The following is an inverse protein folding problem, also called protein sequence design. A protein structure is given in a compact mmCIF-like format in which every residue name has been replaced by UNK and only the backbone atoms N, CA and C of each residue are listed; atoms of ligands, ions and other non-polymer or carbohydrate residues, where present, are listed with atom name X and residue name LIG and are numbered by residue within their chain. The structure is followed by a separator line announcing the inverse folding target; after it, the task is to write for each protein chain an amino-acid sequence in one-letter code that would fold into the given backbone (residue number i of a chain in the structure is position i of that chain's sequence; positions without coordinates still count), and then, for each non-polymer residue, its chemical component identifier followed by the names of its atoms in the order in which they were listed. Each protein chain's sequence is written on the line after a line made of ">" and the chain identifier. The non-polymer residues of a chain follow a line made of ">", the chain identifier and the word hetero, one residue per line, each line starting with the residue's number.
data_IF_069593050909
#
_entry.id   IF_069593050909
#
_cell.length_a   1.000
_cell.length_b   1.000
_cell.length_c   1.000
_cell.angle_alpha   90.00
_cell.angle_beta   90.00
_cell.angle_gamma   90.00
#
_symmetry.space_group_name_H-M   'P 1'
#
loop_
_entity.id
_entity.type
_entity.pdbx_description
1 polymer ?
#
# COMPACT_ATOMS: atom_id res chain seq x y z
N UNK A 1 2.07 -1.95 -9.60
CA UNK A 1 3.45 -1.33 -9.87
C UNK A 1 3.54 -1.95 -11.40
N UNK A 2 4.28 -3.17 -11.03
CA UNK A 2 5.07 -3.94 -12.12
C UNK A 2 4.28 -3.90 -13.66
N UNK A 3 2.87 -4.52 -13.10
CA UNK A 3 2.27 -4.72 -13.92
C UNK A 3 1.72 -3.69 -14.85
N UNK A 4 1.55 -2.36 -14.45
CA UNK A 4 1.76 -1.03 -15.17
C UNK A 4 2.82 -0.93 -15.40
N UNK A 5 4.07 -0.67 -14.97
CA UNK A 5 5.11 -0.52 -15.97
C UNK A 5 5.75 -1.41 -17.29
N UNK A 6 5.32 -2.91 -17.30
CA UNK A 6 5.71 -3.53 -18.48
C UNK A 6 4.57 -3.61 -19.13
N UNK A 7 3.07 -3.13 -18.87
CA UNK A 7 2.18 -3.00 -20.55
C UNK A 7 2.45 -1.56 -20.44
N UNK A 8 3.35 -0.28 -20.03
CA UNK A 8 4.05 0.79 -20.85
C UNK A 8 4.86 0.79 -21.58
N UNK A 9 5.78 -0.39 -21.05
CA UNK A 9 6.74 -0.47 -21.64
C UNK A 9 6.41 -1.02 -23.02
N UNK A 10 5.27 -1.85 -23.42
CA UNK A 10 4.85 -2.91 -24.22
C UNK A 10 5.28 -4.28 -24.13
N UNK A 11 5.58 -4.71 -23.34
CA UNK A 11 5.99 -6.02 -22.72
C UNK A 11 4.54 -6.74 -22.64
N UNK A 12 4.52 -8.38 -23.16
CA UNK A 12 3.65 -8.70 -22.65
C UNK A 12 3.89 -9.42 -21.49
N UNK A 13 3.04 -10.37 -20.27
CA UNK A 13 3.11 -10.26 -19.47
C UNK A 13 2.36 -11.05 -18.31
N UNK A 14 2.71 -12.69 -17.69
CA UNK A 14 1.19 -12.85 -17.17
C UNK A 14 1.48 -12.94 -15.42
N UNK A 15 1.06 -12.59 -14.58
CA UNK A 15 1.12 -12.33 -13.31
C UNK A 15 0.85 -13.71 -12.93
N UNK A 16 0.93 -14.23 -11.61
CA UNK A 16 1.21 -15.28 -10.45
C UNK A 16 1.34 -15.19 -9.69
N UNK A 17 0.00 -15.02 -8.38
CA UNK A 17 0.18 -14.60 -7.06
C UNK A 17 0.69 -15.93 -6.00
N UNK A 18 1.66 -15.67 -5.35
CA UNK A 18 1.86 -16.79 -4.60
C UNK A 18 1.43 -15.97 -3.01
N UNK A 19 0.82 -16.62 -2.20
CA UNK A 19 0.61 -15.82 -0.91
C UNK A 19 2.28 -16.00 0.09
N UNK A 20 3.11 -16.92 -0.05
CA UNK A 20 4.11 -17.28 0.00
C UNK A 20 5.28 -18.18 -0.80
N UNK A 21 6.35 -17.81 -0.85
CA UNK A 21 6.92 -18.99 -1.48
C UNK A 21 7.58 -20.52 -0.82
N UNK A 22 7.46 -21.68 -1.29
CA UNK A 22 7.39 -22.64 -0.67
C UNK A 22 8.01 -23.99 -2.22
N UNK A 23 8.48 -25.11 -1.55
CA UNK A 23 8.92 -26.13 -2.65
C UNK A 23 7.85 -26.44 -3.67
N UNK A 24 6.16 -26.54 -3.11
CA UNK A 24 5.44 -26.39 -4.02
C UNK A 24 5.64 -25.46 -5.12
N UNK A 25 5.47 -24.45 -4.84
CA UNK A 25 5.64 -22.65 -5.71
C UNK A 25 6.74 -22.66 -6.24
N UNK A 26 7.68 -23.18 -5.64
CA UNK A 26 9.09 -23.21 -6.45
C UNK A 26 9.33 -24.14 -7.86
N UNK A 27 8.35 -25.28 -7.65
CA UNK A 27 7.95 -26.47 -8.95
C UNK A 27 6.94 -25.61 -9.57
N UNK A 28 6.34 -24.88 -9.30
CA UNK A 28 5.82 -23.93 -10.27
C UNK A 28 6.42 -22.98 -11.18
N UNK A 29 7.21 -22.33 -10.26
CA UNK A 29 8.09 -21.43 -10.61
C UNK A 29 9.26 -21.92 -11.92
N UNK A 30 10.09 -23.18 -11.25
CA UNK A 30 11.02 -23.86 -12.16
C UNK A 30 10.12 -24.66 -13.78
N UNK A 31 9.52 -24.94 -13.89
CA UNK A 31 8.09 -25.21 -14.91
C UNK A 31 7.91 -23.87 -15.88
N UNK A 32 7.76 -22.77 -15.03
CA UNK A 32 7.38 -21.77 -15.85
C UNK A 32 8.00 -21.06 -16.76
N UNK A 33 7.97 -21.29 -18.35
CA UNK A 33 8.71 -20.91 -19.31
C UNK A 33 8.11 -19.21 -19.48
N UNK A 34 9.11 -18.60 -19.36
CA UNK A 34 9.48 -16.93 -19.57
C UNK A 34 11.15 -16.62 -20.31
N UNK A 35 11.08 -15.73 -20.82
CA UNK A 35 12.38 -14.69 -21.24
C UNK A 35 13.11 -14.23 -20.04
N UNK A 36 12.01 -13.43 -19.35
CA UNK A 36 12.60 -12.89 -18.07
C UNK A 36 11.76 -13.16 -16.69
N UNK A 37 11.55 -13.42 -15.57
CA UNK A 37 10.66 -13.39 -14.20
C UNK A 37 11.58 -12.30 -13.36
N UNK A 38 9.81 -12.08 -12.81
CA UNK A 38 10.02 -10.51 -11.95
C UNK A 38 9.54 -11.38 -10.86
N UNK A 39 10.02 -11.54 -9.94
CA UNK A 39 9.48 -11.88 -8.59
C UNK A 39 9.65 -10.86 -7.52
N UNK A 40 8.33 -10.40 -7.51
CA UNK A 40 8.39 -9.43 -6.01
C UNK A 40 7.93 -9.38 -4.86
N UNK A 41 8.50 -8.78 -3.73
CA UNK A 41 8.30 -9.38 -2.52
C UNK A 41 8.06 -10.66 -1.66
N UNK A 42 8.45 -11.34 -2.65
CA UNK A 42 9.03 -12.91 -2.11
C UNK A 42 10.43 -13.38 -2.71
N UNK A 43 11.30 -14.26 -2.49
CA UNK A 43 12.58 -14.64 -3.23
C UNK A 43 13.54 -14.92 -2.17
N UNK A 44 13.78 -13.45 -1.25
CA UNK A 44 15.42 -13.64 -0.44
C UNK A 44 15.90 -15.15 0.17
N UNK A 45 14.92 -15.58 0.76
CA UNK A 45 14.71 -16.95 1.15
C UNK A 45 15.50 -18.47 0.19
N UNK A 46 15.16 -17.77 -1.14
CA UNK A 46 15.15 -19.34 -2.09
C UNK A 46 15.82 -18.81 -3.63
N UNK A 47 17.37 -17.87 -2.91
CA UNK A 47 17.54 -17.11 -4.00
C UNK A 47 18.79 -18.38 -4.47
N UNK A 48 19.36 -19.38 -3.42
CA UNK A 48 20.17 -20.20 -3.99
C UNK A 48 18.98 -21.04 -5.49
N UNK A 49 17.78 -20.94 -4.82
CA UNK A 49 17.47 -22.29 -5.68
C UNK A 49 16.59 -21.33 -7.10
N UNK A 50 16.64 -19.84 -6.89
CA UNK A 50 16.44 -19.29 -8.13
C UNK A 50 17.81 -19.42 -9.02
N UNK A 51 18.85 -19.08 -8.49
CA UNK A 51 19.95 -19.47 -9.26
C UNK A 51 20.56 -20.14 -10.00
N UNK A 52 19.96 -21.53 -10.01
CA UNK A 52 20.02 -22.95 -10.23
C UNK A 52 19.23 -22.96 -11.46
N UNK A 53 18.13 -22.14 -11.68
CA UNK A 53 17.42 -21.68 -12.97
C UNK A 53 18.14 -21.47 -14.12
N UNK A 54 17.65 -22.01 -15.05
CA UNK A 54 17.77 -21.18 -16.71
C UNK A 54 17.25 -20.10 -17.30
N UNK A 55 16.78 -19.53 -16.77
CA UNK A 55 15.69 -18.22 -16.74
C UNK A 55 16.34 -16.90 -16.28
N UNK A 56 16.30 -15.69 -16.93
CA UNK A 56 16.48 -14.37 -16.85
C UNK A 56 15.41 -14.09 -15.53
N UNK A 57 16.64 -14.36 -14.26
CA UNK A 57 15.71 -13.51 -12.94
C UNK A 57 15.71 -12.33 -12.51
N UNK A 58 14.25 -11.76 -11.72
CA UNK A 58 14.89 -10.16 -11.45
C UNK A 58 14.29 -10.81 -9.96
N UNK A 59 14.71 -10.56 -8.87
CA UNK A 59 13.81 -10.50 -7.52
C UNK A 59 14.04 -9.10 -6.99
N UNK A 60 13.20 -8.38 -6.67
CA UNK A 60 12.68 -7.01 -5.95
C UNK A 60 12.14 -7.91 -4.30
N UNK A 61 13.03 -8.12 -3.58
CA UNK A 61 12.66 -8.22 -1.88
C UNK A 61 13.37 -7.02 -1.19
N UNK A 62 12.81 -7.36 0.37
CA UNK A 62 13.25 -6.51 1.40
C UNK A 62 13.19 -7.45 2.70
N UNK A 63 13.36 -8.32 2.46
CA UNK A 63 13.24 -9.71 3.65
C UNK A 63 14.39 -9.94 3.93
N UNK A 64 15.34 -10.46 4.82
CA UNK A 64 16.11 -10.99 5.08
C UNK A 64 17.52 -11.43 4.46
N UNK A 65 18.36 -11.09 4.03
CA UNK A 65 19.07 -11.62 3.18
C UNK A 65 19.59 -13.23 3.64
N UNK A 66 19.00 -14.17 3.37
CA UNK A 66 19.64 -15.29 3.49
C UNK A 66 21.22 -15.77 2.72
N UNK A 67 21.52 -15.95 1.33
CA UNK A 67 22.52 -16.03 0.47
C UNK A 67 22.51 -14.55 -0.76
N UNK A 68 23.90 -15.00 -0.98
CA UNK A 68 24.36 -14.39 -2.08
C UNK A 68 23.62 -14.79 -3.35
N UNK A 69 23.12 -14.03 -4.31
CA UNK A 69 22.78 -14.15 -5.56
C UNK A 69 23.87 -14.20 -6.63
N UNK A 70 24.11 -15.11 -7.69
CA UNK A 70 25.18 -15.31 -8.74
C UNK A 70 24.94 -14.80 -9.66
N UNK A 71 23.51 -15.14 -10.31
CA UNK A 71 22.81 -15.22 -11.22
C UNK A 71 22.10 -14.42 -11.39
N UNK A 72 21.29 -14.69 -10.66
CA UNK A 72 19.77 -13.42 -10.17
C UNK A 72 19.83 -11.98 -10.10
N UNK A 73 19.50 -11.31 -10.83
CA UNK A 73 19.39 -10.15 -10.58
C UNK A 73 18.58 -9.76 -8.98
N UNK A 74 19.24 -9.77 -8.18
CA UNK A 74 18.80 -9.37 -7.09
C UNK A 74 18.53 -7.99 -6.07
N UNK A 75 17.46 -6.86 -6.14
CA UNK A 75 17.58 -5.89 -5.48
C UNK A 75 17.05 -6.07 -3.89
N UNK A 76 17.54 -5.85 -3.14
CA UNK A 76 16.87 -5.72 -1.48
C UNK A 76 17.68 -4.66 -0.70
N UNK A 77 16.95 -3.67 -0.11
CA UNK A 77 17.33 -2.54 0.75
C UNK A 77 19.19 -3.07 1.33
N UNK A 78 18.90 -4.38 2.38
CA UNK A 78 19.72 -5.11 2.77
C UNK A 78 20.87 -4.88 2.02
N UNK A 79 21.36 -5.25 1.22
CA UNK A 79 22.50 -5.48 0.53
C UNK A 79 23.23 -4.56 0.43
N UNK A 80 22.57 -2.97 0.82
CA UNK A 80 23.03 -1.58 0.40
C UNK A 80 22.93 -1.00 2.10
N UNK A 81 22.38 -1.92 2.82
CA UNK A 81 22.97 -1.30 4.59
C UNK A 81 21.78 -0.50 5.14
N UNK A 82 20.27 -0.89 4.39
CA UNK A 82 19.33 -0.37 4.44
C UNK A 82 18.22 -1.33 4.94
N UNK A 83 17.76 -0.88 6.30
CA UNK A 83 16.87 -1.57 6.99
C UNK A 83 15.29 -2.11 6.20
N UNK A 84 15.42 -3.10 4.82
CA UNK A 84 14.06 -3.48 4.37
C UNK A 84 12.72 -3.47 5.35
N UNK A 85 13.18 -3.79 6.51
CA UNK A 85 11.47 -4.09 7.82
C UNK A 85 11.01 -2.62 8.22
N UNK A 86 12.22 -1.34 7.33
CA UNK A 86 11.73 -0.24 8.14
C UNK A 86 11.61 1.15 6.83
N UNK A 87 12.57 0.52 6.05
CA UNK A 87 12.57 2.18 5.44
C UNK A 87 12.63 1.35 3.66
N UNK A 88 12.16 0.28 3.20
CA UNK A 88 11.96 0.24 1.70
C UNK A 88 11.39 -1.38 2.18
N UNK A 89 9.83 -1.33 1.47
CA UNK A 89 9.37 -2.25 1.32
C UNK A 89 9.25 -3.28 -0.21
N UNK A 90 8.65 -4.64 -0.42
CA UNK A 90 8.40 -4.89 -1.75
C UNK A 90 7.79 -3.66 -2.75
N UNK A 91 7.22 -2.85 -2.26
CA UNK A 91 6.81 -1.94 -3.12
C UNK A 91 7.54 -0.98 -3.88
N UNK A 92 8.50 -0.97 -2.59
CA UNK A 92 9.39 0.19 -2.74
C UNK A 92 10.59 -0.52 -3.77
N UNK A 93 10.81 -1.65 -3.45
CA UNK A 93 11.43 -1.92 -4.86
C UNK A 93 11.11 -2.27 -5.81
N UNK A 94 9.59 -2.35 -6.24
CA UNK A 94 9.26 -2.21 -6.95
C UNK A 94 9.16 -1.37 -8.14
N UNK A 95 8.67 -0.21 -7.33
CA UNK A 95 8.59 1.16 -7.85
C UNK A 95 9.81 1.51 -8.32
N UNK A 96 10.81 1.71 -7.43
CA UNK A 96 12.49 1.93 -8.22
C UNK A 96 13.00 0.84 -9.45
N UNK A 97 12.52 -0.06 -9.50
CA UNK A 97 12.74 -0.70 -10.89
C UNK A 97 11.12 -0.31 -12.11
N UNK A 98 10.63 0.30 -11.22
CA UNK A 98 9.72 0.67 -12.62
C UNK A 98 9.74 2.04 -12.98
N UNK A 99 10.52 2.76 -12.29
CA UNK A 99 11.19 4.22 -13.01
C UNK A 99 12.57 3.90 -13.29
N UNK A 100 13.34 2.99 -13.08
CA UNK A 100 14.53 2.85 -13.74
C UNK A 100 14.25 2.08 -15.38
N UNK A 101 13.08 1.75 -15.70
CA UNK A 101 12.41 1.04 -16.84
C UNK A 101 11.97 2.24 -17.45
N UNK A 102 11.55 3.45 -17.10
CA UNK A 102 10.75 4.61 -17.52
C UNK A 102 10.88 5.67 -16.56
N UNK A 103 11.07 6.72 -16.53
CA UNK A 103 10.65 7.73 -15.36
C UNK A 103 9.25 8.39 -15.44
N UNK A 104 8.79 8.27 -16.56
CA UNK A 104 7.01 8.22 -16.72
C UNK A 104 6.46 7.51 -15.52
N UNK A 105 6.84 6.19 -14.82
CA UNK A 105 5.85 5.48 -14.19
C UNK A 105 6.23 6.12 -12.43
N UNK A 106 6.75 7.38 -12.62
CA UNK A 106 6.30 8.35 -11.00
C UNK A 106 5.26 8.56 -10.67
N UNK A 107 4.27 8.59 -11.12
CA UNK A 107 3.12 8.37 -10.72
C UNK A 107 2.42 7.28 -10.09
N UNK A 108 3.06 6.08 -10.29
CA UNK A 108 3.06 4.68 -9.44
C UNK A 108 3.50 5.01 -8.16
N UNK A 109 4.00 5.62 -7.60
CA UNK A 109 4.71 6.03 -6.18
C UNK A 109 3.37 5.77 -5.44
N UNK A 110 1.84 6.49 -5.84
CA UNK A 110 0.49 6.16 -4.60
C UNK A 110 0.24 4.63 -4.65
N UNK A 111 0.67 3.63 -5.69
CA UNK A 111 0.86 2.46 -5.30
C UNK A 111 1.41 2.18 -4.48
N UNK A 112 3.06 2.80 -4.36
CA UNK A 112 4.01 2.24 -3.94
C UNK A 112 3.55 2.79 -2.30
N UNK A 113 2.96 4.02 -1.84
CA UNK A 113 2.63 4.26 -0.83
C UNK A 113 1.33 3.11 -0.45
N UNK A 114 0.45 2.93 -1.21
CA UNK A 114 -0.59 1.68 -0.21
C UNK A 114 0.18 0.46 0.19
N UNK A 115 1.21 0.20 -1.03
CA UNK A 115 2.61 -1.34 -0.40
C UNK A 115 2.62 -0.65 1.10
N UNK A 116 3.37 0.63 1.01
CA UNK A 116 4.23 1.29 2.71
C UNK A 116 3.35 1.27 3.77
N UNK A 117 1.95 1.01 3.76
CA UNK A 117 1.34 1.51 4.43
C UNK A 117 0.35 -0.31 4.57
N UNK A 118 1.02 -1.16 4.01
CA UNK A 118 0.43 -2.84 4.03
C UNK A 118 1.60 -2.69 4.92
N UNK A 119 2.55 -2.49 4.70
CA UNK A 119 4.03 -3.04 5.76
C UNK A 119 4.25 -2.42 6.62
N UNK A 120 2.89 -1.37 6.75
CA UNK A 120 3.02 -0.71 8.22
C UNK A 120 4.53 -0.18 8.01
N UNK A 121 5.28 0.48 7.19
CA UNK A 121 6.59 1.16 7.33
C UNK A 121 6.10 2.30 7.52
N UNK A 122 4.84 3.11 7.86
CA UNK A 122 4.58 4.35 8.01
C UNK A 122 4.43 4.94 9.50
N UNK A 123 4.27 3.51 9.87
CA UNK A 123 3.78 4.05 11.81
C UNK A 123 4.78 4.78 12.32
N UNK A 124 4.95 5.73 12.98
CA UNK A 124 5.75 6.34 13.64
C UNK A 124 6.74 6.93 12.59
N UNK A 125 6.44 7.05 11.20
CA UNK A 125 7.23 8.12 10.52
C UNK A 125 8.22 7.39 9.75
N UNK A 126 8.00 7.90 8.14
CA UNK A 126 8.86 7.37 7.00
C UNK A 126 10.74 7.16 7.52
N UNK A 127 11.35 6.74 7.07
CA UNK A 127 12.57 6.27 6.81
C UNK A 127 13.28 5.74 5.94
N UNK A 128 14.54 6.13 4.88
CA UNK A 128 15.53 5.72 4.03
C UNK A 128 14.61 5.59 2.95
N UNK A 129 14.66 5.04 1.95
CA UNK A 129 13.91 4.60 0.99
C UNK A 129 12.39 5.47 1.10
N UNK A 130 12.15 4.97 1.91
CA UNK A 130 10.42 5.14 1.61
C UNK A 130 10.43 6.96 2.14
N UNK A 131 11.04 7.84 2.71
CA UNK A 131 11.47 9.16 2.76
C UNK A 131 11.15 10.14 1.52
N UNK A 132 12.55 9.10 0.83
CA UNK A 132 12.79 9.85 -0.35
C UNK A 132 11.41 9.56 -1.69
N UNK A 133 11.14 8.59 -1.58
CA UNK A 133 9.95 8.60 -2.27
C UNK A 133 8.86 9.43 -1.55
N UNK A 134 8.12 9.51 -0.90
CA UNK A 134 7.26 10.51 -0.28
C UNK A 134 7.67 11.87 -0.58
N UNK A 135 9.14 12.56 -0.55
CA UNK A 135 9.85 13.86 -0.67
C UNK A 135 9.52 13.91 -2.46
N UNK A 136 9.80 13.13 -3.27
CA UNK A 136 9.55 12.93 -5.06
C UNK A 136 7.95 12.79 -4.92
N UNK A 137 7.43 12.03 -4.50
CA UNK A 137 5.58 11.97 -4.65
C UNK A 137 5.20 13.39 -4.85
N UNK A 138 5.81 13.84 -3.83
CA UNK A 138 5.13 15.48 -2.97
C UNK A 138 5.52 16.55 -4.16
N UNK A 139 6.79 16.09 -4.35
CA UNK A 139 7.69 17.47 -5.52
C UNK A 139 6.55 17.44 -6.75
N UNK A 140 6.39 15.98 -7.27
CA UNK A 140 5.86 15.67 -7.98
C UNK A 140 4.06 15.88 -8.60
N UNK A 141 3.44 16.08 -7.16
CA UNK A 141 2.68 16.29 -6.97
C UNK A 141 0.88 15.16 -7.46
N UNK A 142 2.24 14.09 -6.26
CA UNK A 142 1.16 12.91 -6.75
C UNK A 142 0.81 12.66 -5.50
N UNK A 143 1.36 12.88 -4.69
CA UNK A 143 0.91 12.83 -2.92
C UNK A 143 0.92 14.26 -2.08
N UNK A 144 0.04 13.88 -1.01
CA UNK A 144 -0.26 14.90 -0.19
C UNK A 144 -0.17 14.88 1.11
N UNK A 145 1.47 15.02 1.72
CA UNK A 145 0.94 14.48 3.30
C UNK A 145 0.16 15.44 4.48
N UNK A 146 -0.37 14.66 4.90
CA UNK A 146 -1.27 14.79 6.00
C UNK A 146 -0.76 14.87 7.46
N UNK A 147 -0.21 15.46 8.34
CA UNK A 147 0.38 15.18 9.41
C UNK A 147 -0.12 15.05 10.21
N UNK A 148 0.17 14.06 11.84
CA UNK A 148 -0.85 13.97 12.61
C UNK A 148 -2.05 13.76 12.79
N UNK A 149 -3.13 13.31 11.66
CA UNK A 149 -4.11 12.80 12.05
C UNK A 149 -4.81 11.94 12.27
N UNK A 150 -6.34 12.29 13.09
CA UNK A 150 -6.69 10.72 13.22
C UNK A 150 -7.92 10.58 11.97
N UNK A 151 -7.91 11.09 10.64
CA UNK A 151 -9.20 11.26 9.99
C UNK A 151 -8.53 10.50 8.53
N UNK A 152 -8.84 10.04 8.07
CA UNK A 152 -8.67 9.55 6.43
C UNK A 152 -8.75 10.70 6.15
N UNK A 153 -7.33 10.68 4.57
CA UNK A 153 -7.31 12.31 3.89
C UNK A 153 -7.75 11.69 3.05
N UNK A 154 -9.45 11.36 2.61
CA UNK A 154 -9.62 11.14 1.31
C UNK A 154 -11.14 11.14 1.38
N UNK A 155 -12.47 11.01 0.75
CA UNK A 155 -13.91 10.81 0.67
C UNK A 155 -14.57 10.40 2.17
N UNK A 156 -14.92 11.18 3.07
CA UNK A 156 -15.19 11.10 4.49
C UNK A 156 -15.83 9.73 4.17
N UNK A 157 -16.76 9.72 4.11
CA UNK A 157 -18.09 8.58 3.81
C UNK A 157 -17.36 7.57 3.51
N UNK A 158 -16.38 7.50 2.22
CA UNK A 158 -16.14 6.14 1.82
C UNK A 158 -14.56 5.40 3.02
N UNK A 159 -13.87 6.56 3.46
CA UNK A 159 -12.72 6.51 4.11
C UNK A 159 -13.10 6.05 5.63
N UNK A 160 -14.01 6.79 6.27
CA UNK A 160 -14.27 6.16 7.88
C UNK A 160 -15.05 4.83 7.76
N UNK A 161 -15.75 4.85 6.45
CA UNK A 161 -16.57 3.30 6.65
C UNK A 161 -15.06 2.43 6.31
N UNK A 162 -14.17 2.36 5.73
CA UNK A 162 -13.17 1.04 5.35
C UNK A 162 -12.19 1.30 6.20
N UNK A 163 -11.81 2.34 7.04
CA UNK A 163 -10.93 2.51 8.24
C UNK A 163 -10.69 1.03 9.12
N UNK A 164 -9.95 0.21 8.93
CA UNK A 164 -9.75 -1.03 10.29
C UNK A 164 -9.13 -0.76 10.90
N UNK A 165 -7.96 0.25 10.95
CA UNK A 165 -7.05 0.56 11.32
C UNK A 165 -6.83 2.13 12.25
N UNK A 166 -7.47 2.54 12.84
CA UNK A 166 -8.03 2.29 14.23
C UNK A 166 -9.15 1.95 13.60
N UNK A 167 -9.87 0.79 14.17
CA UNK A 167 -11.12 0.16 14.05
C UNK A 167 -12.33 0.91 15.12
N UNK A 168 -12.96 1.48 14.23
CA UNK A 168 -13.86 2.68 15.19
C UNK A 168 -14.75 2.42 15.31
N UNK A 169 -15.64 1.60 16.50
CA UNK A 169 -16.96 1.16 17.11
C UNK A 169 -18.07 1.81 16.38
N UNK A 170 -18.69 1.31 15.45
CA UNK A 170 -20.40 2.08 15.53
C UNK A 170 -19.90 3.37 14.12
N UNK A 171 -18.67 3.17 13.73
CA UNK A 171 -18.55 3.68 12.47
C UNK A 171 -17.63 2.94 11.28
N UNK A 172 -16.78 2.53 11.72
CA UNK A 172 -16.15 1.51 11.07
C UNK A 172 -17.04 0.33 9.76
N UNK A 173 -17.12 0.12 8.78
CA UNK A 173 -17.96 -1.09 8.26
C UNK A 173 -19.51 -0.20 8.32
N UNK A 174 -19.93 0.70 8.76
CA UNK A 174 -21.40 0.94 9.62
C UNK A 174 -21.69 2.63 8.81
N UNK A 175 -22.38 2.76 7.38
CA UNK A 175 -22.93 4.02 7.15
C UNK A 175 -23.79 4.78 7.69
N UNK A 176 -24.36 4.13 8.13
CA UNK A 176 -25.28 4.81 9.44
C UNK A 176 -24.37 5.73 10.57
N UNK A 177 -23.37 4.87 11.00
CA UNK A 177 -22.80 5.32 12.02
C UNK A 177 -21.71 6.20 11.68
N UNK A 178 -21.35 6.46 10.23
CA UNK A 178 -20.44 7.42 9.44
C UNK A 178 -21.34 8.58 9.48
N UNK A 179 -22.37 8.31 9.07
CA UNK A 179 -23.38 9.68 8.45
C UNK A 179 -23.80 10.26 10.16
N UNK A 180 -24.03 9.63 10.96
CA UNK A 180 -24.01 10.03 12.34
C UNK A 180 -23.16 11.37 12.80
N UNK A 181 -21.86 10.48 12.94
CA UNK A 181 -20.53 11.43 13.27
C UNK A 181 -20.29 12.26 12.43
N UNK A 182 -20.30 12.39 10.98
CA UNK A 182 -20.22 13.82 10.39
C UNK A 182 -21.37 14.24 10.55
N UNK A 183 -22.89 14.22 10.73
CA UNK A 183 -23.63 15.06 10.77
C UNK A 183 -23.51 16.19 12.60
N UNK A 184 -22.89 14.90 13.39
CA UNK A 184 -22.21 15.22 14.69
C UNK A 184 -21.11 16.60 15.02
N UNK A 185 -20.61 16.06 13.78
CA UNK A 185 -19.41 17.19 13.63
C UNK A 185 -19.79 18.09 13.17
N UNK A 186 -20.94 18.39 12.36
CA UNK A 186 -21.46 19.12 11.41
C UNK A 186 -20.92 19.67 9.88
N UNK A 187 -20.40 18.40 9.28
CA UNK A 187 -20.30 18.34 8.06
C UNK A 187 -20.91 17.83 7.00
N UNK A 188 -20.96 18.40 5.79
CA UNK A 188 -21.83 17.97 5.04
C UNK A 188 -21.71 16.91 4.25
N UNK A 189 -22.64 15.97 4.10
CA UNK A 189 -21.81 14.35 3.14
C UNK A 189 -21.58 15.17 2.07
N UNK A 190 -20.25 14.48 1.16
CA UNK A 190 -19.86 14.36 0.20
C UNK A 190 -18.95 14.96 0.49
N UNK A 191 -17.96 15.60 1.44
CA UNK A 191 -16.33 16.38 1.74
C UNK A 191 -15.78 15.39 1.56
N UNK A 192 -14.55 15.81 1.19
CA UNK A 192 -13.20 15.28 1.27
C UNK A 192 -12.65 15.70 2.68
N UNK A 193 -11.99 15.15 3.16
CA UNK A 193 -11.03 15.79 4.39
C UNK A 193 -10.41 16.65 4.09
N UNK A 194 -9.90 17.04 2.61
CA UNK A 194 -9.03 18.51 2.34
C UNK A 194 -10.29 19.49 1.86
N UNK A 195 -11.17 19.07 1.80
CA UNK A 195 -12.40 20.46 2.46
C UNK A 195 -12.94 20.74 3.59
N UNK A 196 -12.36 20.11 4.89
CA UNK A 196 -12.53 20.50 6.28
C UNK A 196 -12.00 22.03 5.95
N UNK A 197 -12.98 22.73 6.83
CA UNK A 197 -12.82 23.88 7.87
C UNK A 197 -11.44 22.99 8.79
N UNK A 198 -10.55 24.26 9.35
CA UNK A 198 -9.92 23.61 10.38
C UNK A 198 -10.60 23.39 11.79
N UNK A 199 -11.73 23.85 12.05
CA UNK A 199 -13.10 23.88 12.81
C UNK A 199 -13.47 22.35 13.01
N UNK A 200 -13.82 22.07 11.51
CA UNK A 200 -14.46 20.75 11.10
C UNK A 200 -13.84 19.41 11.70
N UNK A 201 -11.96 19.84 11.49
CA UNK A 201 -11.32 18.72 11.29
C UNK A 201 -10.65 18.48 12.87
N UNK A 202 -11.53 19.58 13.44
CA UNK A 202 -11.15 19.90 15.31
C UNK A 202 -12.32 18.84 15.57
N UNK A 203 -13.22 19.16 15.66
CA UNK A 203 -14.66 18.78 15.92
C UNK A 203 -14.73 17.05 15.49
N UNK A 204 -14.27 16.76 14.53
CA UNK A 204 -14.75 15.43 14.35
C UNK A 204 -12.99 14.13 14.83
N UNK A 205 -11.97 15.02 14.52
CA UNK A 205 -11.21 14.76 15.74
C UNK A 205 -11.56 14.18 17.16
N UNK A 206 -12.40 14.91 17.48
CA UNK A 206 -12.66 15.25 18.97
C UNK A 206 -13.73 14.27 18.99
N UNK A 207 -14.48 14.02 17.90
CA UNK A 207 -15.37 12.66 18.17
C UNK A 207 -14.90 11.25 17.84
N UNK A 208 -13.71 11.30 17.10
CA UNK A 208 -13.68 9.94 16.77
C UNK A 208 -12.48 9.64 18.33
N UNK A 209 -12.24 10.28 18.99
CA UNK A 209 -11.29 10.03 20.12
C UNK A 209 -11.60 9.67 20.70
N UNK A 210 -13.06 10.95 21.56
CA UNK A 210 -14.18 10.48 22.27
C UNK A 210 -14.97 8.43 21.63
N UNK A 211 -14.91 8.03 20.94
CA UNK A 211 -15.42 6.68 20.62
C UNK A 211 -14.12 5.76 20.76
N UNK A 212 -12.57 6.04 20.74
CA UNK A 212 -11.53 5.51 20.75
C UNK A 212 -10.74 5.00 22.21
N UNK A 213 -11.43 6.10 22.77
CA UNK A 213 -11.23 6.39 24.49
C UNK A 213 -12.86 5.24 25.35
N UNK A 214 -13.98 5.54 24.55
CA UNK A 214 -14.73 4.77 24.91
C UNK A 214 -14.89 3.26 24.55
N UNK A 215 -13.85 2.78 23.24
CA UNK A 215 -13.45 1.17 22.94
C UNK A 215 -11.91 1.17 24.21
N UNK A 216 -11.99 1.88 24.93
CA UNK A 216 -10.89 1.36 25.60
C UNK A 216 -9.44 1.63 25.50
N UNK A 217 -9.24 2.66 24.08
CA UNK A 217 -7.77 2.72 23.78
C UNK A 217 -7.22 3.80 24.90
N UNK A 218 -5.70 3.95 25.18
CA UNK A 218 -5.70 4.23 25.49
C UNK A 218 -4.67 5.73 25.35
N UNK A 219 -4.70 7.03 25.91
CA UNK A 219 -4.85 7.91 26.15
C UNK A 219 -2.85 7.94 25.40
N UNK A 220 -1.98 7.23 25.82
CA UNK A 220 -0.87 6.96 25.61
C UNK A 220 -0.54 5.98 24.17
N UNK A 221 -1.59 5.49 23.78
CA UNK A 221 -1.30 5.25 22.27
C UNK A 221 -2.08 6.02 21.17
N UNK A 222 -2.64 7.26 21.60
CA UNK A 222 -3.16 8.19 20.69
C UNK A 222 -2.56 8.61 19.61
N UNK A 223 -1.04 8.46 19.63
CA UNK A 223 -0.31 9.04 18.93
C UNK A 223 0.21 8.19 18.08
N UNK A 224 -0.22 6.94 18.19
CA UNK A 224 -0.01 5.50 17.44
C UNK A 224 -0.81 5.52 16.33
N UNK A 225 -2.31 6.05 17.05
CA UNK A 225 -3.52 6.00 15.55
C UNK A 225 -3.38 7.59 15.18
N UNK A 226 -3.13 8.68 15.62
CA UNK A 226 -3.20 9.97 14.99
C UNK A 226 -1.68 10.03 14.35
N UNK A 227 -1.48 9.58 13.11
CA UNK A 227 -0.13 9.62 12.22
C UNK A 227 -0.48 10.16 11.06
N UNK A 228 0.57 10.41 10.52
CA UNK A 228 0.72 11.15 9.05
C UNK A 228 0.03 10.16 8.31
N UNK A 229 -0.76 10.89 7.13
CA UNK A 229 -1.56 10.29 6.19
C UNK A 229 -0.94 10.32 5.22
N UNK A 230 -1.57 9.92 3.55
CA UNK A 230 -0.65 10.23 2.71
C UNK A 230 -1.76 9.97 1.65
N UNK A 231 -2.29 11.30 1.26
CA UNK A 231 -3.65 11.19 0.26
C UNK A 231 -2.80 11.17 -0.94
N UNK A 232 -3.24 10.20 -1.92
CA UNK A 232 -2.68 9.56 -3.42
C UNK A 232 -3.95 10.43 -4.19
N UNK A 233 -3.12 11.38 -4.47
CA UNK A 233 -4.16 12.63 -5.81
C UNK A 233 -4.76 12.08 -6.72
N UNK A 234 -4.54 11.03 -7.39
CA UNK A 234 -4.49 10.31 -8.64
C UNK A 234 -5.53 9.36 -8.53
N UNK A 235 -6.12 8.88 -7.16
CA UNK A 235 -6.92 7.91 -7.16
C UNK A 235 -7.82 8.65 -5.87
N UNK A 236 -7.45 9.69 -5.66
CA UNK A 236 -8.49 10.46 -4.57
C UNK A 236 -8.86 9.91 -3.35
N UNK A 237 -7.81 9.61 -2.75
CA UNK A 237 -8.59 8.16 -1.08
C UNK A 237 -7.18 8.15 -0.78
N UNK A 238 -7.30 7.76 1.09
CA UNK A 238 -5.52 8.07 1.81
C UNK A 238 -5.06 6.54 0.85
N UNK A 239 -3.61 6.60 1.49
CA UNK A 239 -2.81 5.39 1.09
C UNK A 239 -3.37 4.06 2.07
N UNK A 240 -3.98 4.14 3.35
CA UNK A 240 -4.14 3.25 4.21
C UNK A 240 -5.29 2.62 3.61
N UNK A 241 -6.42 3.30 3.34
CA UNK A 241 -7.73 2.57 2.69
C UNK A 241 -7.54 2.11 1.17
N UNK A 242 -6.62 2.59 0.56
CA UNK A 242 -5.86 1.47 -0.96
C UNK A 242 -5.31 0.53 -0.22
N UNK A 243 -4.26 0.33 0.65
CA UNK A 243 -3.77 -0.78 0.83
C UNK A 243 -4.51 -2.22 1.59
N UNK A 244 -6.07 -1.30 2.33
CA UNK A 244 -6.65 -2.00 3.13
C UNK A 244 -7.91 -2.74 1.70
N UNK A 245 -8.07 -2.13 0.64
CA UNK A 245 -8.60 -2.71 -0.75
C UNK A 245 -8.42 -3.84 -0.77
N UNK A 246 -6.66 -3.18 -1.55
CA UNK A 246 -5.81 -4.40 -2.07
C UNK A 246 -5.86 -5.61 -1.26
N UNK A 247 -5.54 -5.64 0.05
CA UNK A 247 -5.50 -6.87 0.82
C UNK A 247 -6.87 -7.51 1.20
N UNK A 248 -7.73 -6.69 0.75
CA UNK A 248 -9.22 -7.43 1.20
C UNK A 248 -9.44 -8.33 -0.15
N UNK A 249 -9.11 -8.15 -1.25
CA UNK A 249 -8.92 -9.00 -2.72
C UNK A 249 -7.98 -10.05 -2.72
N UNK A 250 -6.58 -9.78 -1.93
CA UNK A 250 -5.58 -10.55 -1.60
C UNK A 250 -6.71 -11.64 -0.73
N UNK A 251 -6.89 -11.63 0.34
CA UNK A 251 -7.42 -12.39 1.32
C UNK A 251 -8.67 -13.46 0.80
N UNK A 252 -9.39 -12.64 -0.05
CA UNK A 252 -10.86 -13.31 -0.17
C UNK A 252 -10.36 -13.79 -1.70
N UNK A 253 -8.93 -14.03 -2.08
CA UNK A 253 -8.94 -15.21 -3.21
C UNK A 253 -9.21 -14.55 -4.29
N UNK A 254 -9.30 -13.43 -4.77
CA UNK A 254 -9.58 -12.55 -5.65
C UNK A 254 -8.52 -11.37 -6.15
N UNK A 255 -6.93 -11.72 -6.19
CA UNK A 255 -6.17 -10.70 -6.08
C UNK A 255 -5.93 -10.22 -7.59
N UNK A 256 -6.33 -11.39 -8.52
CA UNK A 256 -6.56 -11.03 -9.68
C UNK A 256 -7.38 -9.23 -10.07
N UNK A 257 -8.25 -9.45 -8.90
CA UNK A 257 -8.97 -8.12 -9.25
C UNK A 257 -8.46 -6.87 -8.14
N UNK A 258 -7.25 -6.76 -7.49
CA UNK A 258 -6.64 -6.21 -6.60
C UNK A 258 -5.51 -5.48 -7.80
N UNK A 259 -5.01 -6.42 -8.66
CA UNK A 259 -4.22 -6.14 -9.78
C UNK A 259 -5.06 -5.42 -10.41
N UNK A 260 -6.24 -5.62 -11.44
CA UNK A 260 -6.73 -4.99 -11.86
C UNK A 260 -7.25 -3.45 -11.58
N UNK A 261 -7.70 -3.16 -10.16
CA UNK A 261 -7.55 -1.63 -9.89
C UNK A 261 -6.65 -1.22 -9.64
N UNK A 262 -5.33 -1.73 -9.16
CA UNK A 262 -3.86 -0.91 -9.28
C UNK A 262 -3.84 -0.28 -10.53
N UNK A 263 -4.36 -0.89 -11.47
CA UNK A 263 -4.18 -0.94 -13.19
C UNK A 263 -5.04 0.12 -13.84
N UNK A 264 -6.05 0.44 -12.83
CA UNK A 264 -6.96 1.85 -12.87
C UNK A 264 -8.01 1.26 -13.60
N UNK A 265 -8.66 0.05 -12.97
CA UNK A 265 -9.92 -0.29 -13.45
C UNK A 265 -10.81 0.32 -12.16
N UNK A 266 -11.71 0.82 -12.48
CA UNK A 266 -12.92 1.35 -11.60
C UNK A 266 -13.69 0.58 -11.29
N UNK A 267 -13.85 -0.33 -12.09
CA UNK A 267 -15.15 -1.44 -11.73
C UNK A 267 -14.45 -2.44 -10.64
N UNK A 268 -13.19 -2.75 -10.83
CA UNK A 268 -12.17 -3.66 -9.70
C UNK A 268 -11.89 -2.96 -8.36
N UNK A 269 -11.90 -1.42 -8.61
CA UNK A 269 -11.71 -0.90 -7.31
C UNK A 269 -12.95 -1.15 -6.28
N UNK A 270 -14.20 -0.21 -7.18
CA UNK A 270 -15.68 -0.73 -6.51
C UNK A 270 -15.90 -2.19 -6.16
N UNK A 271 -15.53 -2.88 -6.68
CA UNK A 271 -15.72 -4.45 -5.97
C UNK A 271 -14.73 -5.40 -5.18
N UNK A 272 -13.39 -4.53 -5.08
CA UNK A 272 -12.95 -4.35 -4.12
C UNK A 272 -13.04 -3.83 -2.32
N UNK A 273 -13.24 -2.92 -2.85
CA UNK A 273 -14.08 -2.08 -1.65
C UNK A 273 -15.09 -2.57 -1.06
N UNK A 274 -15.73 -3.15 -1.85
CA UNK A 274 -17.31 -4.08 -0.70
C UNK A 274 -16.36 -5.43 -0.08
N UNK A 275 -14.93 -5.93 -0.73
CA UNK A 275 -15.00 -6.86 0.08
C UNK A 275 -13.76 -6.41 1.33
N UNK A 276 -13.58 -5.50 1.34
CA UNK A 276 -13.14 -4.99 2.90
C UNK A 276 -14.56 -4.47 3.82
N UNK A 277 -15.58 -5.05 3.13
CA UNK A 277 -16.87 -4.96 3.98
C UNK A 277 -16.98 -5.70 5.35
#
# INVERSE_FOLDING_TARGET
>A
IIANALLRAGKEFRVTLFTTLNDFNMGIISRTKADCMIISDLGASYIDQLDELDSEIVVLDHHTVISEAKKVCYANPHLYGIDGMTSGCGATMSLLFAITLDEGNWDLVQLAFAGIAGDRQHINGLSGLNTYLLEQGVERGFIEEVPGSLIPAGDLMTELFLVTDPYIRGVSGNAEGVSKILEDAGIKHGKSFMDLTEEEKRKLSSLIAVKLAEQGVQLSSMNEVARDRYFLKGMNMDAEVLSSILNGCGRSGVGGMGIAAGMGDKRAMELGAELTR
#
